data_IF_269571257942
#
_entry.id   IF_269571257942
#
_cell.length_a   1.000
_cell.length_b   1.000
_cell.length_c   1.000
_cell.angle_alpha   90.00
_cell.angle_beta   90.00
_cell.angle_gamma   90.00
#
_symmetry.space_group_name_H-M   'P 1'
#
loop_
_entity.id
_entity.type
_entity.pdbx_description
1 polymer ?
#
# COMPACT_ATOMS: atom_id res chain seq x y z
N UNK A 1 10.02 14.81 16.39
CA UNK A 1 10.78 14.64 17.98
C UNK A 1 10.74 12.90 18.43
N UNK A 2 12.09 12.71 18.02
CA UNK A 2 12.71 11.85 18.47
C UNK A 2 12.26 11.20 19.71
N UNK A 3 11.75 10.57 19.73
CA UNK A 3 10.80 9.64 21.30
C UNK A 3 12.27 9.09 21.86
N UNK A 4 12.76 9.86 22.95
CA UNK A 4 14.07 8.94 23.97
C UNK A 4 13.30 7.86 24.29
N UNK A 5 14.64 6.74 24.47
CA UNK A 5 14.22 5.06 24.59
C UNK A 5 13.83 5.09 25.97
N UNK A 6 13.86 6.17 26.82
CA UNK A 6 13.01 6.43 28.42
C UNK A 6 11.66 6.52 28.26
N UNK A 7 11.13 7.65 27.29
CA UNK A 7 9.63 7.88 27.06
C UNK A 7 9.23 6.45 26.21
N UNK A 8 9.57 5.34 25.72
CA UNK A 8 9.50 4.07 25.36
C UNK A 8 9.18 3.11 26.41
N UNK A 9 9.85 3.21 27.71
CA UNK A 9 10.23 1.93 28.45
C UNK A 9 8.30 2.02 29.50
N UNK A 10 7.59 2.54 28.90
CA UNK A 10 5.86 2.79 29.71
C UNK A 10 5.02 2.63 28.98
N UNK A 11 5.44 2.10 27.63
CA UNK A 11 4.59 1.73 26.71
C UNK A 11 4.19 -0.02 26.64
N UNK A 12 3.25 -0.52 27.13
CA UNK A 12 2.78 -1.60 27.38
C UNK A 12 2.60 -2.62 26.15
N UNK A 13 2.68 -1.60 24.69
CA UNK A 13 2.37 -2.40 23.56
C UNK A 13 3.17 -1.09 22.47
N UNK A 14 4.12 -2.09 21.71
CA UNK A 14 5.08 -1.07 20.66
C UNK A 14 4.85 -2.01 19.31
N UNK A 15 4.15 -1.47 18.60
CA UNK A 15 4.59 -1.64 16.64
C UNK A 15 5.56 -0.64 16.22
N UNK A 16 6.40 -0.89 15.22
CA UNK A 16 7.30 -0.13 14.66
C UNK A 16 6.37 -0.44 13.12
N UNK A 17 6.29 1.23 12.76
CA UNK A 17 5.32 0.99 11.67
C UNK A 17 6.07 0.03 10.60
N UNK A 18 5.39 -0.54 9.72
CA UNK A 18 5.72 -1.08 8.59
C UNK A 18 5.56 -0.19 7.72
N UNK A 19 6.85 -0.97 6.84
CA UNK A 19 6.98 -0.45 5.32
C UNK A 19 6.25 -1.05 4.33
N UNK A 20 5.71 -0.29 3.18
CA UNK A 20 4.91 -1.00 1.86
C UNK A 20 5.98 0.04 0.89
N UNK A 21 5.80 -1.06 0.01
CA UNK A 21 5.81 -0.65 -1.39
C UNK A 21 4.93 -0.70 -2.36
N UNK A 22 5.59 -0.39 -3.68
CA UNK A 22 4.39 -0.38 -4.52
C UNK A 22 4.45 -2.03 -5.13
N UNK A 23 3.09 -2.20 -5.24
CA UNK A 23 2.68 -3.86 -5.80
C UNK A 23 2.24 -3.88 -7.41
N UNK A 24 2.56 -4.65 -8.44
CA UNK A 24 2.16 -4.63 -9.78
C UNK A 24 3.23 -4.36 -10.77
N UNK A 25 2.70 -4.25 -11.83
CA UNK A 25 2.99 -3.67 -13.40
C UNK A 25 4.33 -3.55 -13.49
N UNK A 26 5.35 -3.98 -13.98
CA UNK A 26 6.85 -4.10 -14.21
C UNK A 26 6.86 -2.86 -15.57
N UNK A 27 7.29 -1.94 -14.86
CA UNK A 27 7.12 -0.87 -16.65
C UNK A 27 8.20 -1.10 -18.07
N UNK A 28 7.05 -1.12 -18.85
CA UNK A 28 7.66 -1.42 -19.97
C UNK A 28 6.35 -1.88 -21.35
N UNK A 29 5.95 -2.31 -21.07
CA UNK A 29 4.69 -2.66 -21.82
C UNK A 29 3.71 -1.63 -22.41
N UNK A 30 3.95 -1.20 -23.68
CA UNK A 30 2.70 -0.64 -24.10
C UNK A 30 1.30 -1.34 -24.19
N UNK A 31 0.93 -1.00 -23.25
CA UNK A 31 -0.49 -1.70 -22.76
C UNK A 31 -1.10 -1.69 -24.01
N UNK A 32 -1.49 -1.93 -25.29
CA UNK A 32 -2.77 -2.45 -25.72
C UNK A 32 -4.16 -2.89 -24.81
N UNK A 33 -5.51 -2.15 -25.04
CA UNK A 33 -6.21 -2.62 -24.23
C UNK A 33 -6.60 -4.21 -24.61
N UNK A 34 -6.66 -5.04 -23.99
CA UNK A 34 -7.08 -6.59 -24.26
C UNK A 34 -8.57 -6.22 -22.68
N UNK A 35 -9.42 -6.61 -23.40
CA UNK A 35 -11.03 -6.97 -22.70
C UNK A 35 -11.21 -8.01 -22.58
N UNK A 36 -9.91 -8.90 -22.07
CA UNK A 36 -10.19 -10.80 -22.21
C UNK A 36 -10.15 -10.69 -20.18
N UNK A 37 -9.55 -10.12 -19.71
CA UNK A 37 -9.52 -9.94 -18.41
C UNK A 37 -10.72 -9.20 -17.66
N UNK A 38 -11.56 -8.19 -17.94
CA UNK A 38 -12.48 -8.42 -17.80
C UNK A 38 -13.83 -8.63 -18.13
N UNK A 39 -13.74 -9.77 -19.37
CA UNK A 39 -14.80 -10.64 -19.67
C UNK A 39 -14.43 -12.09 -19.03
N UNK A 40 -13.24 -12.57 -18.28
CA UNK A 40 -13.11 -13.54 -17.62
C UNK A 40 -13.08 -13.34 -16.42
N UNK A 41 -13.21 -12.18 -15.88
CA UNK A 41 -13.71 -11.70 -14.44
C UNK A 41 -15.38 -11.72 -14.40
N UNK A 42 -15.55 -11.91 -15.63
CA UNK A 42 -17.35 -11.61 -15.56
C UNK A 42 -17.86 -9.78 -15.47
N UNK A 43 -16.99 -9.07 -15.52
CA UNK A 43 -17.02 -7.70 -15.41
C UNK A 43 -17.81 -7.12 -16.60
N UNK A 44 -17.69 -7.87 -17.85
CA UNK A 44 -18.65 -6.98 -18.99
C UNK A 44 -19.79 -7.54 -18.62
N UNK A 45 -19.73 -8.25 -18.17
CA UNK A 45 -21.01 -9.34 -18.53
C UNK A 45 -22.58 -8.62 -17.61
N UNK A 46 -21.80 -7.58 -16.07
CA UNK A 46 -22.49 -6.82 -15.33
C UNK A 46 -22.73 -5.34 -15.50
N UNK A 47 -21.63 -5.41 -16.50
CA UNK A 47 -22.12 -3.37 -17.12
C UNK A 47 -22.88 -3.54 -18.16
N UNK A 48 -22.80 -4.87 -18.83
CA UNK A 48 -24.35 -4.71 -20.03
C UNK A 48 -25.54 -5.13 -19.17
N UNK A 49 -26.72 -4.93 -20.54
CA UNK A 49 -28.03 -5.21 -20.09
C UNK A 49 -27.94 -6.59 -19.22
N UNK A 50 -29.33 -6.78 -18.64
CA UNK A 50 -29.86 -6.08 -18.11
C UNK A 50 -29.40 -4.96 -16.85
N UNK A 51 -28.18 -5.77 -16.20
CA UNK A 51 -27.79 -5.04 -14.87
C UNK A 51 -27.13 -4.01 -15.03
N UNK A 52 -26.28 -3.36 -16.34
CA UNK A 52 -25.80 -1.98 -16.40
C UNK A 52 -24.81 -1.38 -15.20
N UNK A 53 -24.32 -1.88 -14.45
CA UNK A 53 -23.60 -1.72 -13.28
C UNK A 53 -22.34 -1.12 -13.63
N UNK A 54 -22.20 0.15 -13.73
CA UNK A 54 -20.72 0.56 -14.49
C UNK A 54 -19.94 1.35 -12.85
N UNK A 55 -20.38 1.29 -12.03
CA UNK A 55 -20.29 1.80 -10.60
C UNK A 55 -20.63 3.78 -10.66
N UNK A 56 -21.73 3.71 -11.25
CA UNK A 56 -22.58 5.21 -10.82
C UNK A 56 -23.01 4.96 -9.85
N UNK A 57 -22.74 6.22 -8.96
CA UNK A 57 -22.59 6.12 -7.75
C UNK A 57 -22.14 5.59 -6.37
N UNK A 58 -20.80 4.98 -6.58
CA UNK A 58 -20.01 4.56 -6.11
C UNK A 58 -18.52 5.52 -6.11
N UNK A 59 -17.75 5.25 -5.13
CA UNK A 59 -16.83 5.97 -4.97
C UNK A 59 -15.36 5.09 -4.80
N UNK A 60 -14.94 5.25 -5.77
CA UNK A 60 -13.27 4.62 -5.69
C UNK A 60 -12.68 4.91 -5.02
N UNK A 61 -11.98 4.74 -3.87
CA UNK A 61 -10.52 5.79 -3.15
C UNK A 61 -9.62 4.85 -3.35
N UNK A 62 -8.35 5.61 -3.61
CA UNK A 62 -7.13 5.33 -4.10
C UNK A 62 -6.08 5.72 -2.66
N UNK A 63 -5.34 4.72 -2.69
CA UNK A 63 -3.98 5.51 -1.96
C UNK A 63 -2.77 4.50 -2.78
N UNK A 64 -1.72 5.76 -3.46
CA UNK A 64 -0.85 4.99 -4.34
C UNK A 64 0.11 6.46 -4.65
N UNK A 65 0.67 6.16 -5.86
CA UNK A 65 1.92 7.14 -5.73
C UNK A 65 1.02 8.50 -6.21
N UNK A 66 -0.02 8.40 -6.55
CA UNK A 66 -1.03 9.91 -7.11
C UNK A 66 -1.60 9.90 -7.78
N UNK A 67 -2.24 10.29 -9.01
CA UNK A 67 -2.84 10.56 -10.24
C UNK A 67 -2.65 11.54 -11.04
N UNK A 68 -2.52 11.20 -12.31
CA UNK A 68 -2.34 11.89 -13.22
C UNK A 68 -3.71 12.38 -13.87
N UNK A 69 -4.63 13.67 -12.64
CA UNK A 69 -5.60 14.23 -13.06
C UNK A 69 -5.99 14.79 -14.88
N UNK A 70 -5.15 15.42 -15.47
CA UNK A 70 -5.34 15.54 -16.37
C UNK A 70 -5.51 14.50 -17.69
N UNK A 71 -5.48 13.46 -17.23
CA UNK A 71 -5.84 12.31 -18.52
C UNK A 71 -7.26 12.10 -18.73
N UNK A 72 -7.94 11.90 -19.98
CA UNK A 72 -9.24 11.69 -20.42
C UNK A 72 -9.79 10.92 -19.78
N UNK A 73 -9.49 9.41 -19.59
CA UNK A 73 -9.82 8.54 -18.80
C UNK A 73 -10.59 8.68 -17.49
N UNK A 74 -10.41 10.21 -16.89
CA UNK A 74 -11.14 10.29 -15.43
C UNK A 74 -11.79 11.48 -15.47
N UNK A 75 -12.37 12.10 -17.10
CA UNK A 75 -13.21 12.40 -17.00
C UNK A 75 -14.29 12.27 -18.08
N UNK A 76 -15.81 12.75 -17.13
CA UNK A 76 -16.86 12.57 -18.14
C UNK A 76 -17.18 12.84 -19.33
N UNK A 77 -18.11 12.35 -20.27
CA UNK A 77 -17.78 12.55 -21.58
C UNK A 77 -18.56 14.04 -21.40
N UNK A 78 -18.94 14.58 -21.05
CA UNK A 78 -18.96 16.62 -21.22
C UNK A 78 -17.75 17.18 -20.53
N UNK A 79 -16.66 16.22 -20.24
CA UNK A 79 -15.27 16.77 -20.05
C UNK A 79 -14.94 17.44 -18.75
N UNK A 80 -15.52 17.25 -17.75
CA UNK A 80 -15.70 17.54 -16.14
C UNK A 80 -14.75 16.50 -15.83
N UNK A 81 -14.57 16.66 -14.70
CA UNK A 81 -13.50 15.32 -13.74
C UNK A 81 -14.34 14.65 -12.91
N UNK A 82 -13.96 13.36 -13.29
CA UNK A 82 -14.53 12.27 -11.93
C UNK A 82 -14.22 12.49 -10.60
N UNK A 83 -12.53 13.48 -10.82
CA UNK A 83 -12.26 12.94 -9.61
C UNK A 83 -12.54 13.84 -8.58
N UNK A 84 -13.33 13.67 -7.34
CA UNK A 84 -13.66 14.40 -6.47
C UNK A 84 -12.65 15.16 -5.16
N UNK A 85 -11.45 14.99 -4.80
CA UNK A 85 -10.47 15.47 -4.56
C UNK A 85 -9.56 14.41 -4.66
N UNK A 86 -8.58 15.25 -4.38
CA UNK A 86 -7.07 14.63 -3.85
C UNK A 86 -6.42 14.75 -2.75
N UNK A 87 -5.97 14.01 -1.91
CA UNK A 87 -5.05 14.74 -0.37
C UNK A 87 -3.29 14.29 -1.11
N UNK A 88 -2.80 15.27 -1.64
CA UNK A 88 -1.61 15.33 -1.58
C UNK A 88 -0.43 15.10 0.11
N UNK A 89 -0.25 14.05 0.64
CA UNK A 89 0.54 14.48 1.51
C UNK A 89 1.94 14.57 1.78
N UNK A 90 2.63 14.57 0.47
CA UNK A 90 4.45 15.15 0.35
C UNK A 90 3.55 16.72 0.44
N UNK A 91 2.98 17.59 -0.23
CA UNK A 91 2.88 18.85 -0.51
C UNK A 91 2.03 19.47 0.92
N UNK A 92 3.14 20.38 1.63
CA UNK A 92 2.66 21.42 2.90
C UNK A 92 2.00 22.46 2.51
N UNK A 93 1.98 23.34 0.89
CA UNK A 93 1.83 24.82 0.76
C UNK A 93 0.34 24.70 0.72
N UNK A 94 -0.55 24.25 1.29
CA UNK A 94 -1.98 24.61 1.56
C UNK A 94 -2.50 23.84 1.93
N UNK A 95 -4.32 23.99 2.26
CA UNK A 95 -4.70 23.69 3.07
C UNK A 95 -4.96 21.73 3.57
N UNK A 96 -5.00 21.25 4.81
CA UNK A 96 -4.76 20.09 4.47
C UNK A 96 -6.37 19.74 4.90
N UNK A 97 -6.58 18.48 4.45
CA UNK A 97 -8.14 18.06 4.81
C UNK A 97 -8.57 18.33 6.11
N UNK A 98 -9.80 18.37 6.27
CA UNK A 98 -10.54 18.41 7.82
C UNK A 98 -9.88 17.35 8.59
N UNK A 99 -9.57 17.66 10.00
CA UNK A 99 -9.06 16.37 10.60
C UNK A 99 -7.92 16.02 10.52
N UNK A 100 -6.82 16.54 9.57
CA UNK A 100 -5.42 16.20 9.61
C UNK A 100 -4.96 17.27 9.73
N UNK A 101 -3.26 17.04 9.86
CA UNK A 101 -2.61 18.46 10.46
C UNK A 101 -1.29 18.46 9.26
N UNK A 102 -1.23 17.80 7.69
CA UNK A 102 -0.55 17.87 6.83
C UNK A 102 -0.98 17.51 5.33
N UNK A 103 0.28 17.61 5.05
CA UNK A 103 -0.58 17.68 3.67
C UNK A 103 -1.40 18.75 3.02
N UNK A 104 -1.64 18.57 1.61
CA UNK A 104 -2.73 19.41 1.03
C UNK A 104 -4.04 18.60 0.22
N UNK A 105 -5.39 19.01 0.19
CA UNK A 105 -6.25 18.66 -0.13
C UNK A 105 -6.68 19.99 -1.74
N UNK A 106 -6.94 18.95 -2.54
CA UNK A 106 -7.25 19.71 -4.32
C UNK A 106 -8.53 18.93 -4.13
N UNK A 107 -9.62 20.17 -4.03
CA UNK A 107 -11.42 20.06 -4.11
C UNK A 107 -11.31 19.63 -5.71
N UNK A 108 -12.42 19.51 -5.89
CA UNK A 108 -13.26 18.59 -7.59
C UNK A 108 -12.77 20.13 -8.22
N UNK A 109 -13.67 21.38 -7.75
CA UNK A 109 -13.64 22.61 -8.48
C UNK A 109 -12.16 23.05 -8.67
N UNK A 110 -11.06 23.15 -7.76
CA UNK A 110 -9.35 23.01 -7.81
C UNK A 110 -9.16 22.44 -9.31
N UNK A 111 -9.62 20.88 -9.49
CA UNK A 111 -8.73 20.32 -10.63
C UNK A 111 -9.52 20.26 -11.35
N UNK A 112 -11.37 20.77 -11.56
CA UNK A 112 -11.85 21.15 -12.75
C UNK A 112 -11.05 22.51 -12.85
N UNK A 113 -10.64 23.49 -12.41
CA UNK A 113 -10.43 24.52 -13.00
C UNK A 113 -9.35 24.15 -13.46
N UNK A 114 -8.08 23.59 -12.86
CA UNK A 114 -6.92 22.94 -13.31
C UNK A 114 -7.08 22.90 -14.97
N UNK A 115 -8.16 21.81 -14.73
CA UNK A 115 -8.47 21.03 -16.08
C UNK A 115 -8.39 22.18 -17.59
N UNK A 116 -9.43 23.45 -17.02
CA UNK A 116 -9.54 24.40 -17.99
C UNK A 116 -8.60 25.39 -18.13
N UNK A 117 -7.04 25.23 -17.57
CA UNK A 117 -6.07 26.07 -17.40
C UNK A 117 -4.41 26.06 -18.45
N UNK A 118 -4.36 27.03 -18.42
CA UNK A 118 -3.01 26.41 -20.22
C UNK A 118 -1.46 26.11 -18.92
N UNK A 119 -1.80 26.29 -18.01
CA UNK A 119 -0.87 25.71 -16.42
C UNK A 119 -1.54 25.05 -15.55
N UNK A 120 -1.94 23.83 -15.77
CA UNK A 120 -2.68 22.51 -14.88
C UNK A 120 -1.95 23.15 -13.69
N UNK A 121 -0.56 22.38 -13.73
CA UNK A 121 -0.02 21.92 -12.39
C UNK A 121 0.30 23.96 -11.14
N UNK A 122 -0.09 24.84 -12.12
CA UNK A 122 0.28 26.01 -10.93
C UNK A 122 -1.08 25.72 -10.22
N UNK A 123 -2.17 25.22 -10.38
CA UNK A 123 -3.46 25.30 -9.85
C UNK A 123 -3.35 24.09 -9.13
N UNK A 124 -3.30 23.00 -9.45
CA UNK A 124 -3.07 21.21 -8.60
C UNK A 124 -1.66 20.81 -8.88
N UNK A 125 -0.71 21.54 -8.43
CA UNK A 125 0.75 20.81 -8.18
C UNK A 125 1.18 19.42 -7.75
N UNK A 126 0.10 18.40 -7.46
CA UNK A 126 0.01 17.33 -6.99
C UNK A 126 -0.43 16.08 -8.15
N UNK A 127 1.14 15.65 -8.44
CA UNK A 127 0.83 14.85 -9.70
C UNK A 127 1.62 13.38 -9.64
N UNK A 128 1.49 12.37 -10.71
CA UNK A 128 1.52 11.32 -10.10
C UNK A 128 2.92 10.66 -11.22
N UNK A 129 4.03 11.39 -10.49
CA UNK A 129 5.43 11.18 -11.66
C UNK A 129 6.10 9.47 -11.79
N UNK A 130 5.13 8.85 -10.95
CA UNK A 130 5.71 7.64 -11.11
C UNK A 130 4.95 6.56 -11.92
N UNK A 131 3.54 7.25 -11.72
CA UNK A 131 2.63 6.28 -12.85
C UNK A 131 1.77 4.98 -12.04
N UNK A 132 2.45 4.81 -11.39
CA UNK A 132 1.81 3.43 -10.77
C UNK A 132 0.28 3.71 -10.41
N UNK A 133 -0.35 4.52 -9.26
CA UNK A 133 -1.30 4.84 -8.77
C UNK A 133 -2.26 5.46 -9.88
N UNK A 134 -2.04 6.14 -11.19
CA UNK A 134 -2.77 6.56 -12.11
C UNK A 134 -2.87 5.12 -12.97
N UNK A 135 -1.67 3.92 -13.43
CA UNK A 135 -2.21 3.39 -13.77
C UNK A 135 -3.11 1.92 -13.44
N UNK A 136 -2.72 1.66 -11.78
CA UNK A 136 -3.98 1.20 -11.25
C UNK A 136 -5.55 1.97 -10.78
N UNK A 137 -5.43 3.32 -11.03
CA UNK A 137 -6.89 3.93 -11.35
C UNK A 137 -7.08 3.82 -12.39
N UNK A 138 -6.54 4.00 -13.51
CA UNK A 138 -6.97 3.45 -15.07
C UNK A 138 -7.54 2.56 -15.49
N UNK A 139 -7.73 1.40 -14.91
CA UNK A 139 -7.90 -0.10 -14.80
C UNK A 139 -8.86 -0.34 -14.37
N UNK A 140 -9.18 0.48 -12.90
CA UNK A 140 -10.00 0.60 -11.90
C UNK A 140 -11.51 1.09 -12.29
N UNK A 141 -11.18 2.61 -12.71
CA UNK A 141 -11.86 3.53 -12.76
C UNK A 141 -12.02 4.38 -14.52
N UNK A 142 -11.14 3.97 -15.22
CA UNK A 142 -11.17 4.80 -16.34
C UNK A 142 -12.33 4.65 -17.04
N UNK A 143 -12.75 6.07 -18.08
CA UNK A 143 -13.97 6.38 -18.29
C UNK A 143 -13.69 5.28 -20.45
N UNK A 144 -14.54 5.21 -20.79
CA UNK A 144 -14.78 4.75 -21.97
C UNK A 144 -14.59 5.67 -23.00
N UNK A 145 -13.09 5.45 -23.46
CA UNK A 145 -12.76 6.40 -24.35
C UNK A 145 -13.39 6.34 -25.66
N UNK A 146 -13.80 7.23 -26.16
CA UNK A 146 -14.27 7.16 -27.70
C UNK A 146 -13.13 7.41 -29.17
N UNK A 147 -12.74 6.23 -29.72
CA UNK A 147 -11.54 6.60 -30.62
C UNK A 147 -11.24 5.22 -30.68
N UNK A 148 -10.15 4.67 -31.56
CA UNK A 148 -9.53 3.27 -32.23
C UNK A 148 -8.83 2.45 -30.99
N UNK A 149 -8.94 2.91 -29.22
CA UNK A 149 -8.49 2.48 -28.31
C UNK A 149 -9.32 2.73 -27.36
N UNK A 150 -10.50 1.32 -27.36
CA UNK A 150 -11.40 0.99 -26.74
C UNK A 150 -10.81 0.75 -25.32
N UNK A 151 -10.34 1.78 -24.62
CA UNK A 151 -10.06 1.43 -23.05
C UNK A 151 -11.33 1.54 -22.40
N UNK A 152 -11.31 0.84 -20.75
CA UNK A 152 -12.31 1.15 -20.01
C UNK A 152 -12.31 0.39 -18.85
N UNK A 153 -12.42 0.88 -17.55
CA UNK A 153 -12.29 -0.04 -16.29
C UNK A 153 -13.21 -0.80 -16.01
N UNK A 154 -13.07 -1.08 -14.76
CA UNK A 154 -14.10 -2.12 -14.25
C UNK A 154 -15.51 -1.17 -14.24
N UNK A 155 -15.33 0.22 -13.50
CA UNK A 155 -15.91 0.56 -12.66
C UNK A 155 -16.22 2.19 -13.59
N UNK A 156 -16.34 2.30 -14.78
CA UNK A 156 -15.81 3.46 -15.75
C UNK A 156 -16.82 4.76 -15.28
N UNK A 157 -18.30 4.76 -14.58
CA UNK A 157 -18.70 5.26 -14.90
C UNK A 157 -18.59 6.09 -12.82
N UNK A 158 -17.73 5.49 -11.89
CA UNK A 158 -17.63 5.67 -10.64
C UNK A 158 -16.96 6.95 -10.36
N UNK A 159 -17.42 7.72 -9.20
CA UNK A 159 -16.23 8.90 -8.92
C UNK A 159 -15.30 8.61 -8.12
N UNK A 160 -14.55 9.24 -8.37
CA UNK A 160 -12.61 9.07 -8.01
C UNK A 160 -12.62 9.90 -6.74
N UNK A 161 -11.68 9.62 -5.10
CA UNK A 161 -10.78 10.07 -4.41
C UNK A 161 -9.67 9.52 -4.42
N UNK A 162 -8.32 10.36 -4.38
CA UNK A 162 -7.05 9.66 -4.24
C UNK A 162 -6.25 10.36 -2.99
N UNK A 163 -5.45 9.66 -2.01
CA UNK A 163 -4.16 10.04 -1.25
C UNK A 163 -3.21 9.75 -2.44
N UNK A 164 -2.22 10.53 -2.59
CA UNK A 164 -1.45 10.44 -2.86
C UNK A 164 -0.05 10.65 -1.34
N UNK A 165 0.71 9.27 -1.74
CA UNK A 165 1.37 8.89 -0.30
C UNK A 165 2.68 9.64 0.23
N UNK A 166 2.80 10.08 0.88
CA UNK A 166 4.62 10.31 1.41
C UNK A 166 5.46 9.56 1.45
N UNK A 167 6.23 9.87 1.17
CA UNK A 167 7.34 8.88 1.48
C UNK A 167 8.19 8.97 2.78
N UNK A 168 8.15 7.72 3.15
CA UNK A 168 8.47 7.34 4.47
C UNK A 168 9.82 7.83 5.00
N UNK A 169 9.79 8.06 6.60
CA UNK A 169 10.91 8.81 6.83
C UNK A 169 12.04 8.14 6.37
N UNK A 170 13.25 8.90 6.41
CA UNK A 170 14.52 8.57 6.17
C UNK A 170 15.07 7.86 7.35
N UNK A 171 14.52 7.83 8.37
CA UNK A 171 15.11 6.94 9.72
C UNK A 171 14.33 5.63 9.63
N UNK A 172 13.63 5.70 9.21
CA UNK A 172 12.57 4.21 8.91
C UNK A 172 13.30 3.57 7.63
N UNK A 173 13.59 4.35 6.60
CA UNK A 173 13.92 3.60 5.74
C UNK A 173 15.26 2.73 5.75
N UNK A 174 16.10 3.82 6.40
CA UNK A 174 17.89 3.44 7.63
C UNK A 174 17.45 2.20 7.80
N UNK A 175 16.29 2.50 8.90
CA UNK A 175 16.54 1.31 9.82
C UNK A 175 16.30 -0.16 9.11
N UNK A 176 15.09 -0.62 8.04
CA UNK A 176 14.74 -1.03 7.35
C UNK A 176 15.80 -1.22 5.58
N UNK A 177 16.78 -0.59 6.11
CA UNK A 177 17.68 -1.35 4.74
C UNK A 177 17.22 -0.50 3.41
N UNK A 178 16.36 0.24 3.22
CA UNK A 178 15.96 0.37 1.94
C UNK A 178 16.67 0.88 1.23
N UNK A 179 17.10 0.59 0.24
CA UNK A 179 17.95 1.29 -1.10
C UNK A 179 17.29 3.00 -0.95
N UNK A 180 18.68 3.59 -1.56
CA UNK A 180 18.85 5.06 -1.57
C UNK A 180 17.30 5.25 -3.29
N UNK A 181 16.59 6.20 -3.10
CA UNK A 181 15.29 6.30 -4.41
C UNK A 181 14.46 4.56 -4.46
N UNK A 182 14.52 4.25 -3.52
CA UNK A 182 13.19 3.36 -3.55
C UNK A 182 12.22 3.78 -2.91
N UNK A 183 10.73 3.48 -3.89
CA UNK A 183 9.65 4.21 -3.60
C UNK A 183 9.40 3.19 -1.87
N UNK A 184 9.48 3.81 -0.46
CA UNK A 184 8.28 3.49 0.14
C UNK A 184 7.77 4.15 1.15
N UNK A 185 6.59 3.65 1.78
CA UNK A 185 5.58 4.00 2.41
C UNK A 185 5.13 3.80 4.08
N UNK A 186 5.01 4.42 4.56
CA UNK A 186 4.99 4.31 6.17
C UNK A 186 3.57 3.96 6.62
N UNK A 187 2.79 2.86 7.41
CA UNK A 187 2.22 2.42 8.05
C UNK A 187 0.86 3.50 7.97
N UNK A 188 1.31 4.32 9.21
CA UNK A 188 0.57 5.42 9.84
C UNK A 188 0.08 6.52 8.72
N UNK A 189 0.62 6.62 7.74
CA UNK A 189 0.03 7.29 6.34
C UNK A 189 -0.74 6.47 5.76
N UNK A 190 -0.15 5.55 5.68
CA UNK A 190 -1.46 4.97 5.25
C UNK A 190 -2.83 4.52 6.10
N UNK A 191 -2.95 4.42 6.94
CA UNK A 191 -3.97 4.31 8.06
C UNK A 191 -5.08 5.95 7.96
N UNK A 192 -4.08 6.97 7.50
CA UNK A 192 -4.92 8.19 7.68
C UNK A 192 -5.33 8.09 6.35
N UNK A 193 -4.63 8.09 4.94
CA UNK A 193 -5.17 7.98 3.78
C UNK A 193 -6.82 7.33 4.16
N UNK A 194 -6.53 6.04 4.47
CA UNK A 194 -8.00 5.01 5.17
C UNK A 194 -8.83 6.01 5.47
N UNK A 195 -8.67 6.51 6.39
CA UNK A 195 -9.26 7.61 7.18
C UNK A 195 -9.82 8.43 6.69
N UNK A 196 -9.22 9.36 5.93
CA UNK A 196 -9.88 10.47 4.64
C UNK A 196 -10.63 10.04 3.59
N UNK A 197 -10.55 8.39 3.20
CA UNK A 197 -11.45 8.19 2.19
C UNK A 197 -12.71 7.92 2.87
N UNK A 198 -12.68 7.02 3.63
CA UNK A 198 -14.00 6.71 4.82
C UNK A 198 -14.65 8.35 4.77
N UNK A 199 -13.89 9.43 5.58
CA UNK A 199 -14.63 10.70 5.57
C UNK A 199 -15.08 10.97 4.47
N UNK A 200 -14.86 11.07 3.32
CA UNK A 200 -15.45 11.66 2.42
C UNK A 200 -16.38 10.82 2.16
N UNK A 201 -16.39 9.54 1.47
CA UNK A 201 -18.00 8.49 1.66
C UNK A 201 -18.60 9.18 2.38
N UNK A 202 -18.52 9.14 3.78
CA UNK A 202 -19.54 9.84 4.75
C UNK A 202 -19.90 10.68 4.47
N UNK A 203 -19.77 11.23 4.27
CA UNK A 203 -19.59 12.72 3.81
C UNK A 203 -20.34 13.35 2.62
N UNK A 204 -20.29 11.88 1.76
CA UNK A 204 -21.13 12.25 0.48
C UNK A 204 -22.22 11.17 0.45
N UNK A 205 -22.58 10.60 2.28
CA UNK A 205 -23.54 9.46 2.35
C UNK A 205 -23.32 8.11 1.03
N UNK A 206 -22.23 7.92 0.03
CA UNK A 206 -22.19 7.20 -1.04
C UNK A 206 -21.09 5.62 -0.37
N UNK A 207 -21.66 4.33 -1.18
CA UNK A 207 -20.74 3.93 -0.99
C UNK A 207 -19.26 3.92 -1.44
N UNK A 208 -18.38 3.10 -0.82
CA UNK A 208 -16.52 3.19 -0.81
C UNK A 208 -16.17 1.92 -1.06
N UNK A 209 -15.57 2.10 -2.47
CA UNK A 209 -14.19 1.12 -2.60
C UNK A 209 -13.36 1.21 -2.51
N UNK A 210 -12.11 0.97 -1.52
CA UNK A 210 -10.56 1.35 -1.52
C UNK A 210 -9.68 0.19 -1.97
N UNK A 211 -8.65 0.74 -2.75
CA UNK A 211 -8.33 0.15 -3.33
C UNK A 211 -6.84 0.46 -2.95
N UNK A 212 -6.03 -0.51 -2.95
CA UNK A 212 -4.81 -0.44 -2.13
C UNK A 212 -3.41 -1.37 -3.05
N UNK A 213 -3.13 -0.49 -3.95
CA UNK A 213 -1.55 -0.78 -4.84
C UNK A 213 -0.40 -1.07 -3.98
N UNK A 214 -0.32 -1.12 -2.86
CA UNK A 214 1.00 -1.38 -1.79
C UNK A 214 0.60 -2.45 -1.71
N UNK A 215 2.12 -2.97 -0.94
CA UNK A 215 2.23 -4.06 -0.20
C UNK A 215 3.29 -3.89 0.96
N UNK A 216 3.23 -5.16 1.66
CA UNK A 216 4.69 -5.50 2.76
C UNK A 216 4.94 -6.43 2.60
N UNK A 217 5.95 -7.50 2.95
CA UNK A 217 6.20 -9.19 3.47
C UNK A 217 6.22 -8.96 4.98
N UNK A 218 6.24 -7.97 5.52
CA UNK A 218 6.26 -8.25 7.08
C UNK A 218 4.70 -8.20 7.84
N UNK A 219 5.25 -8.58 9.23
CA UNK A 219 3.94 -8.91 9.87
C UNK A 219 3.24 -10.51 9.72
N UNK A 220 2.86 -11.02 10.92
CA UNK A 220 2.27 -13.10 10.74
C UNK A 220 1.54 -12.90 9.43
N UNK A 221 1.17 -12.43 8.95
CA UNK A 221 0.72 -13.02 7.45
C UNK A 221 -0.99 -13.22 8.00
N UNK A 222 -1.81 -13.32 8.71
CA UNK A 222 -2.89 -13.53 9.62
C UNK A 222 -3.66 -12.39 10.01
N UNK A 223 -3.85 -11.34 9.26
CA UNK A 223 -4.53 -9.89 9.15
C UNK A 223 -4.46 -9.38 10.67
N UNK A 224 -3.74 -9.89 11.71
CA UNK A 224 -3.55 -9.27 13.14
C UNK A 224 -2.49 -8.05 13.21
N UNK A 225 -2.06 -7.02 11.98
CA UNK A 225 -1.24 -6.31 12.32
C UNK A 225 -2.53 -4.92 12.72
N UNK A 226 -1.77 -3.83 12.86
CA UNK A 226 -2.49 -2.90 13.60
C UNK A 226 -3.54 -2.24 12.42
N UNK A 227 -2.90 -2.24 10.71
CA UNK A 227 -3.41 -1.69 9.58
C UNK A 227 -4.51 -2.68 9.12
N UNK A 228 -4.34 -4.19 9.51
CA UNK A 228 -5.02 -5.12 8.83
C UNK A 228 -6.38 -4.99 9.50
N UNK A 229 -6.55 -4.95 10.80
CA UNK A 229 -7.63 -4.82 11.97
C UNK A 229 -8.55 -4.01 11.62
N UNK A 230 -7.75 -2.74 11.55
CA UNK A 230 -8.26 -1.32 10.98
C UNK A 230 -9.17 -1.41 9.65
N UNK A 231 -8.66 -2.16 8.25
CA UNK A 231 -9.05 -2.36 7.53
C UNK A 231 -10.31 -3.42 7.36
N UNK A 232 -10.32 -3.96 8.36
CA UNK A 232 -11.31 -5.34 8.72
C UNK A 232 -12.33 -5.06 9.32
N UNK A 233 -12.34 -3.69 10.26
CA UNK A 233 -13.19 -2.57 10.86
C UNK A 233 -13.94 -1.83 9.58
N UNK A 234 -13.18 -1.35 8.81
CA UNK A 234 -14.20 -0.50 7.66
C UNK A 234 -14.86 -1.59 6.78
N UNK A 235 -13.77 -2.47 6.10
CA UNK A 235 -14.72 -3.47 5.56
C UNK A 235 -15.97 -3.96 6.32
N UNK A 236 -16.15 -4.08 7.46
CA UNK A 236 -17.68 -4.51 7.96
C UNK A 236 -18.73 -4.04 8.16
N UNK A 237 -18.20 -2.63 7.97
CA UNK A 237 -19.16 -0.94 7.37
C UNK A 237 -20.79 -1.43 6.81
N UNK A 238 -21.33 -1.10 6.39
CA UNK A 238 -22.65 -1.63 5.33
C UNK A 238 -21.90 -0.35 4.45
N UNK A 239 -21.53 -0.97 3.02
CA UNK A 239 -21.22 -0.72 1.66
C UNK A 239 -19.56 0.64 1.55
N UNK A 240 -19.23 -0.92 2.42
CA UNK A 240 -17.53 -0.58 2.72
C UNK A 240 -17.03 -1.42 1.65
N UNK A 241 -15.87 -1.63 1.34
CA UNK A 241 -15.06 -2.62 0.48
C UNK A 241 -13.69 -2.15 0.57
N UNK A 242 -12.81 -3.28 0.84
CA UNK A 242 -11.58 -2.89 0.86
C UNK A 242 -10.74 -4.02 -0.03
N UNK A 243 -10.14 -3.30 -0.88
CA UNK A 243 -9.48 -4.57 -2.42
C UNK A 243 -7.52 -3.95 -1.96
N UNK A 244 -7.03 -5.32 -1.31
CA UNK A 244 -5.32 -5.19 -1.34
C UNK A 244 -4.93 -6.07 -2.79
N UNK A 245 -3.57 -5.68 -2.76
CA UNK A 245 -3.02 -6.30 -4.02
C UNK A 245 -2.55 -7.79 -3.37
N UNK A 246 -2.38 -9.07 -3.88
CA UNK A 246 -1.72 -10.35 -3.33
C UNK A 246 -0.27 -10.12 -3.41
N UNK A 247 0.15 -9.40 -4.22
CA UNK A 247 1.96 -9.09 -4.06
C UNK A 247 2.40 -9.91 -5.38
N UNK A 248 3.50 -9.44 -5.59
CA UNK A 248 4.68 -10.17 -6.99
C UNK A 248 5.34 -10.54 -6.85
N UNK A 249 5.80 -10.80 -5.44
CA UNK A 249 7.21 -11.07 -5.28
C UNK A 249 7.09 -13.03 -5.04
N UNK A 250 6.13 -13.50 -5.90
CA UNK A 250 6.16 -14.83 -5.52
C UNK A 250 7.32 -15.77 -5.25
N UNK A 251 8.27 -15.26 -6.61
CA UNK A 251 9.35 -15.87 -6.66
C UNK A 251 10.57 -15.30 -6.11
N UNK A 252 10.53 -14.35 -5.06
CA UNK A 252 11.81 -13.53 -4.76
C UNK A 252 12.11 -14.56 -3.20
N UNK A 253 11.26 -15.43 -3.16
CA UNK A 253 11.34 -16.17 -2.11
C UNK A 253 11.76 -15.18 -0.13
N UNK A 254 10.92 -14.46 -0.22
CA UNK A 254 10.83 -13.48 0.89
C UNK A 254 9.91 -14.19 2.08
N UNK A 255 9.39 -14.81 1.74
CA UNK A 255 8.79 -16.25 3.01
C UNK A 255 9.13 -17.61 2.95
N UNK A 256 8.99 -17.79 4.44
CA UNK A 256 9.11 -19.31 4.55
C UNK A 256 8.24 -19.81 5.69
N UNK A 257 7.64 -20.99 5.83
CA UNK A 257 6.92 -21.14 6.48
C UNK A 257 7.39 -23.16 6.97
N UNK A 258 7.60 -22.96 8.26
CA UNK A 258 7.53 -24.47 8.54
C UNK A 258 6.82 -25.07 9.77
N UNK A 259 7.21 -26.20 9.73
CA UNK A 259 6.30 -26.85 10.89
C UNK A 259 6.76 -27.79 11.87
N UNK A 260 6.27 -26.89 13.50
CA UNK A 260 6.95 -28.06 14.35
C UNK A 260 6.09 -29.05 14.44
N UNK A 261 6.70 -30.44 14.60
CA UNK A 261 6.42 -31.65 14.67
C UNK A 261 5.91 -32.05 16.02
N UNK A 262 4.22 -31.75 15.89
CA UNK A 262 3.37 -32.21 17.31
C UNK A 262 3.98 -33.53 17.84
N UNK A 263 4.16 -33.38 19.18
CA UNK A 263 4.79 -34.58 20.01
C UNK A 263 6.28 -34.41 20.29
N UNK A 264 6.52 -34.20 19.33
CA UNK A 264 8.29 -34.07 20.36
C UNK A 264 8.64 -32.66 21.00
N UNK A 265 9.36 -32.96 22.13
CA UNK A 265 10.15 -32.10 23.12
C UNK A 265 10.53 -30.85 22.65
N UNK A 266 11.48 -31.45 21.27
CA UNK A 266 12.16 -30.31 20.88
C UNK A 266 12.30 -30.47 19.53
N UNK A 267 11.96 -29.43 18.57
CA UNK A 267 12.05 -29.61 17.30
C UNK A 267 12.63 -28.55 17.00
N UNK A 268 13.82 -28.89 15.85
CA UNK A 268 14.73 -27.72 15.23
C UNK A 268 14.45 -27.40 13.67
N UNK A 269 13.76 -26.20 12.65
CA UNK A 269 14.37 -26.17 11.30
C UNK A 269 15.39 -25.13 11.21
N UNK A 270 15.72 -25.58 10.20
CA UNK A 270 16.95 -24.53 9.37
C UNK A 270 16.15 -23.96 8.13
N UNK A 271 16.56 -22.32 8.40
CA UNK A 271 16.09 -21.63 7.21
C UNK A 271 17.13 -20.98 6.91
N UNK A 272 17.14 -21.55 5.49
CA UNK A 272 18.86 -20.46 4.55
C UNK A 272 18.14 -19.01 4.29
N UNK A 273 18.83 -18.24 4.64
CA UNK A 273 18.65 -16.67 3.75
C UNK A 273 20.16 -16.36 3.28
N UNK A 274 19.54 -16.19 2.22
CA UNK A 274 20.63 -15.30 1.14
C UNK A 274 20.35 -14.14 1.02
N UNK A 275 21.53 -13.41 1.05
CA UNK A 275 21.48 -12.05 0.90
C UNK A 275 22.46 -11.85 -0.16
N UNK A 276 22.15 -10.83 -0.75
CA UNK A 276 22.55 -10.70 -2.37
C UNK A 276 23.92 -10.01 -2.13
N UNK A 277 24.95 -9.80 -3.24
CA UNK A 277 26.34 -9.00 -2.90
C UNK A 277 25.74 -7.63 -2.76
N UNK A 278 26.13 -6.60 -2.05
CA UNK A 278 26.05 -4.97 -2.17
C UNK A 278 24.88 -4.62 -0.97
N UNK A 279 24.33 -6.08 -0.41
CA UNK A 279 23.21 -5.33 0.69
C UNK A 279 23.58 -4.77 2.16
N UNK A 280 23.27 -3.82 2.44
CA UNK A 280 23.36 -3.69 3.33
C UNK A 280 23.48 -4.07 4.73
N UNK A 281 21.87 -5.07 4.65
CA UNK A 281 20.92 -5.76 5.65
C UNK A 281 20.05 -5.90 5.12
N UNK A 282 19.63 -6.72 6.45
CA UNK A 282 17.95 -6.99 6.09
C UNK A 282 17.19 -7.37 7.38
N UNK A 283 15.75 -7.38 7.15
CA UNK A 283 14.81 -7.58 8.55
C UNK A 283 14.50 -8.86 8.59
N UNK A 284 14.83 -10.25 9.76
CA UNK A 284 13.95 -11.11 9.41
C UNK A 284 12.68 -11.23 10.31
N UNK A 285 11.63 -11.58 9.50
CA UNK A 285 10.95 -11.95 11.16
C UNK A 285 10.28 -13.08 11.53
N UNK A 286 10.56 -13.34 12.66
CA UNK A 286 10.00 -14.83 13.41
C UNK A 286 8.41 -14.75 13.65
N UNK A 287 7.57 -15.08 13.21
CA UNK A 287 6.07 -15.21 14.13
C UNK A 287 5.70 -16.83 14.32
N UNK A 288 5.69 -16.94 15.34
CA UNK A 288 4.84 -18.39 16.02
C UNK A 288 3.50 -18.58 16.31
N UNK A 289 3.35 -19.43 16.25
CA UNK A 289 1.67 -20.02 16.90
C UNK A 289 2.10 -20.06 18.46
N UNK A 290 1.14 -19.60 19.21
CA UNK A 290 0.70 -19.94 20.60
C UNK A 290 -0.07 -21.57 20.63
N UNK A 291 0.68 -21.89 21.80
CA UNK A 291 1.20 -21.74 22.64
C UNK A 291 2.72 -22.07 22.63
N UNK A 292 3.18 -22.64 21.60
CA UNK A 292 4.64 -22.66 21.25
C UNK A 292 5.26 -21.48 21.61
N UNK A 293 6.59 -22.45 21.97
CA UNK A 293 7.88 -21.29 22.79
C UNK A 293 8.62 -21.56 21.96
N UNK A 294 9.35 -20.53 21.01
CA UNK A 294 10.63 -20.50 20.01
C UNK A 294 12.17 -20.05 20.64
N UNK A 295 12.79 -20.51 19.83
CA UNK A 295 14.52 -19.55 20.35
C UNK A 295 15.13 -19.47 18.97
N UNK A 296 15.82 -18.76 18.42
CA UNK A 296 16.48 -18.31 17.30
C UNK A 296 17.58 -18.40 17.67
N UNK A 297 18.73 -19.05 17.06
CA UNK A 297 19.94 -19.14 16.83
C UNK A 297 20.75 -18.59 15.12
N UNK A 298 21.36 -17.96 15.06
CA UNK A 298 21.44 -17.14 13.86
C UNK A 298 23.10 -17.72 13.13
N UNK A 299 23.20 -19.04 12.51
CA UNK A 299 24.64 -19.36 12.20
C UNK A 299 25.04 -18.68 10.76
N UNK A 300 26.19 -18.08 10.95
CA UNK A 300 27.16 -17.02 9.78
C UNK A 300 27.36 -18.10 8.38
N UNK A 301 27.87 -18.24 7.70
CA UNK A 301 28.18 -19.04 6.53
C UNK A 301 29.90 -19.51 7.34
N UNK A 302 31.19 -18.93 7.57
CA UNK A 302 31.71 -19.34 8.65
C UNK A 302 31.52 -20.48 9.77
N UNK A 303 30.61 -20.62 9.72
CA UNK A 303 29.87 -21.60 10.61
C UNK A 303 30.35 -21.41 12.36
N UNK A 304 30.44 -20.07 12.45
CA UNK A 304 29.97 -19.13 14.17
C UNK A 304 28.47 -19.27 14.49
N UNK A 305 28.05 -19.63 15.52
CA UNK A 305 26.69 -19.95 15.87
C UNK A 305 26.66 -19.12 17.00
N UNK A 306 25.54 -18.29 17.44
CA UNK A 306 24.94 -17.43 18.20
C UNK A 306 24.04 -18.39 19.22
N UNK A 307 24.56 -18.28 20.62
CA UNK A 307 23.35 -18.83 21.45
C UNK A 307 21.82 -18.51 20.94
N UNK A 308 21.42 -19.67 21.67
CA UNK A 308 20.21 -19.15 21.38
C UNK A 308 19.26 -17.88 22.27
N UNK A 309 18.20 -17.74 21.54
CA UNK A 309 17.67 -16.28 22.16
C UNK A 309 16.22 -16.90 21.80
N UNK A 310 15.69 -16.82 23.28
CA UNK A 310 14.06 -17.12 23.70
C UNK A 310 13.53 -15.93 23.34
N UNK A 311 11.38 -16.29 22.44
CA UNK A 311 10.99 -15.30 22.48
C UNK A 311 10.40 -14.99 23.61
N UNK A 312 11.06 -13.63 23.87
CA UNK A 312 10.77 -12.67 25.60
C UNK A 312 10.70 -11.21 25.23
N UNK A 313 9.75 -10.70 25.88
CA UNK A 313 9.35 -9.59 25.29
C UNK A 313 10.66 -8.62 26.27
N UNK A 314 10.62 -7.72 25.05
CA UNK A 314 11.83 -6.19 24.91
C UNK A 314 13.69 -7.16 25.52
N UNK A 315 13.72 -8.30 24.84
CA UNK A 315 14.90 -8.96 24.89
C UNK A 315 15.92 -8.47 23.84
N UNK A 316 16.90 -7.34 23.53
CA UNK A 316 17.71 -7.74 22.58
C UNK A 316 19.10 -7.82 22.75
N UNK A 317 19.50 -8.52 21.88
CA UNK A 317 21.05 -9.19 21.87
C UNK A 317 21.63 -8.70 20.49
N UNK A 318 22.83 -8.59 20.89
CA UNK A 318 23.84 -7.80 19.89
C UNK A 318 24.78 -9.01 19.77
N UNK A 319 25.15 -9.53 18.21
CA UNK A 319 26.10 -10.65 18.13
C UNK A 319 27.74 -9.63 17.29
N UNK A 320 28.73 -10.14 16.76
CA UNK A 320 29.34 -9.78 15.78
C UNK A 320 30.16 -10.61 15.17
N UNK A 321 29.81 -11.63 13.79
CA UNK A 321 30.84 -12.41 13.75
C UNK A 321 32.04 -12.14 12.93
N UNK A 322 32.92 -12.94 13.78
CA UNK A 322 34.33 -12.03 13.41
C UNK A 322 35.27 -12.60 12.08
N UNK A 323 34.97 -13.88 11.52
CA UNK A 323 35.18 -14.17 10.58
C UNK A 323 34.55 -14.14 8.94
N UNK A 324 33.29 -12.84 8.84
CA UNK A 324 32.55 -12.91 8.07
C UNK A 324 32.99 -11.54 7.64
N UNK A 325 34.00 -10.94 6.46
CA UNK A 325 33.96 -10.24 6.53
C UNK A 325 33.22 -9.37 5.27
N UNK A 326 31.93 -8.97 5.67
CA UNK A 326 31.14 -8.43 4.61
C UNK A 326 31.04 -6.80 5.36
#
# INVERSE_FOLDING_TARGET
>A
DEMSPQRLRGLIYRDVPKLFGLMGLERGSAVSFDPEPLMKCGILQVQGAPLNLTGRGVVLGFLDTGIRYDEEVFRNPDGSTRILGIWDQEIQSGQPPAGFLYGTEYTRELIQAALQSEKPRQIVPSYDENGHGTEIASVAAGSILSGGLRFHGAAPDADIVVVKLKQAKRYLTESFFVPDGVTAYEENDVIAAVKYLEGYAVSMRRPLVICMGIGTNMGNHEGQSLLAEYLNSVATRRSRSVVVCGGDEGNSAHHFIGYATAGMKQSTENVEIRVDAGERGFVAELWGTMPGTHAISIRAPGGEITDPVDFKVQETREFTFIYEKT
#
